data_IF_132619961209
#
_entry.id   IF_132619961209
#
_cell.length_a   1.000
_cell.length_b   1.000
_cell.length_c   1.000
_cell.angle_alpha   90.00
_cell.angle_beta   90.00
_cell.angle_gamma   90.00
#
_symmetry.space_group_name_H-M   'P 1'
#
loop_
_entity.id
_entity.type
_entity.pdbx_description
1 polymer ?
#
# COMPACT_ATOMS: atom_id res chain seq x y z
N UNK A 1 -25.50 -7.27 6.35
CA UNK A 1 -25.95 -8.10 5.36
C UNK A 1 -24.07 -7.56 4.84
N UNK A 2 -23.55 -8.55 4.09
CA UNK A 2 -22.40 -7.77 3.14
C UNK A 2 -23.16 -8.11 1.73
N UNK A 3 -23.16 -6.92 1.52
CA UNK A 3 -22.58 -7.45 -0.27
C UNK A 3 -21.84 -7.63 -0.80
N UNK A 4 -21.81 -9.22 -1.20
CA UNK A 4 -21.03 -9.08 -2.00
C UNK A 4 -21.07 -9.34 -3.46
N UNK A 5 -20.78 -8.21 -4.38
CA UNK A 5 -20.46 -7.74 -5.33
C UNK A 5 -19.51 -8.85 -6.46
N UNK A 6 -20.19 -9.91 -7.29
CA UNK A 6 -19.54 -11.12 -7.52
C UNK A 6 -18.61 -10.62 -8.46
N UNK A 7 -17.60 -10.69 -8.58
CA UNK A 7 -16.27 -10.70 -9.44
C UNK A 7 -16.35 -10.42 -10.50
N UNK A 8 -15.92 -10.18 -11.39
CA UNK A 8 -16.43 -10.23 -13.21
C UNK A 8 -15.64 -11.25 -13.72
N UNK A 9 -15.92 -12.38 -14.47
CA UNK A 9 -15.39 -13.75 -15.11
C UNK A 9 -13.92 -13.41 -15.38
N UNK A 10 -13.76 -11.80 -16.71
CA UNK A 10 -12.09 -11.73 -16.54
C UNK A 10 -11.08 -11.59 -15.29
N UNK A 11 -11.68 -10.90 -14.38
CA UNK A 11 -10.76 -10.48 -12.89
C UNK A 11 -11.04 -11.77 -12.13
N UNK A 12 -11.13 -12.80 -12.08
CA UNK A 12 -11.09 -14.24 -12.00
C UNK A 12 -10.34 -15.08 -12.74
N UNK A 13 -10.34 -15.03 -13.86
CA UNK A 13 -9.03 -15.05 -15.05
C UNK A 13 -7.92 -14.93 -14.55
N UNK A 14 -7.78 -13.65 -14.70
CA UNK A 14 -6.68 -12.90 -13.80
C UNK A 14 -5.71 -13.43 -13.00
N UNK A 15 -6.69 -13.47 -11.73
CA UNK A 15 -6.51 -13.95 -10.66
C UNK A 15 -5.23 -15.50 -10.74
N UNK A 16 -6.57 -16.24 -11.33
CA UNK A 16 -5.84 -17.74 -11.51
C UNK A 16 -4.60 -17.33 -12.27
N UNK A 17 -4.56 -16.35 -13.36
CA UNK A 17 -3.02 -16.64 -14.35
C UNK A 17 -1.80 -16.08 -13.18
N UNK A 18 -2.16 -15.06 -12.25
CA UNK A 18 -1.03 -13.96 -11.65
C UNK A 18 -0.88 -15.27 -10.33
N UNK A 19 -1.86 -16.35 -9.86
CA UNK A 19 -1.88 -17.10 -8.68
C UNK A 19 -0.76 -18.69 -9.31
N UNK A 20 -1.29 -19.31 -11.07
CA UNK A 20 -0.45 -19.97 -11.53
C UNK A 20 1.02 -19.86 -12.17
N UNK A 21 1.44 -18.62 -12.72
CA UNK A 21 2.41 -18.02 -13.04
C UNK A 21 2.50 -16.53 -12.75
N UNK A 22 2.45 -15.76 -13.89
CA UNK A 22 3.37 -14.06 -13.61
C UNK A 22 2.31 -13.52 -13.89
N UNK A 23 1.90 -12.11 -13.18
CA UNK A 23 0.91 -10.88 -14.02
C UNK A 23 1.66 -9.33 -14.29
N UNK A 24 1.24 -8.69 -15.47
CA UNK A 24 1.22 -7.34 -15.33
C UNK A 24 0.64 -6.37 -15.35
N UNK A 25 0.70 -5.37 -14.64
CA UNK A 25 -0.44 -4.53 -14.33
C UNK A 25 -0.10 -3.01 -14.50
N UNK A 26 -0.82 -1.98 -15.08
CA UNK A 26 -0.45 -0.78 -15.42
C UNK A 26 -1.29 -0.47 -13.69
N UNK A 27 -0.40 0.37 -12.66
CA UNK A 27 -0.94 1.24 -11.91
C UNK A 27 -1.10 2.24 -12.10
N UNK A 28 -2.06 2.69 -12.93
CA UNK A 28 -2.26 4.23 -13.19
C UNK A 28 -3.24 5.07 -11.86
N UNK A 29 -3.62 4.63 -11.39
CA UNK A 29 -4.46 5.10 -10.16
C UNK A 29 -3.56 5.05 -8.81
N UNK A 30 -2.36 4.93 -9.14
CA UNK A 30 -1.13 5.14 -7.88
C UNK A 30 -0.57 5.98 -8.53
N UNK A 31 -0.22 6.67 -7.31
CA UNK A 31 0.73 8.27 -7.32
C UNK A 31 1.88 7.85 -6.42
N UNK A 32 3.58 7.93 -6.72
CA UNK A 32 4.82 8.16 -5.98
C UNK A 32 4.96 9.19 -5.14
N UNK A 33 5.38 9.49 -4.57
CA UNK A 33 6.02 10.17 -3.34
C UNK A 33 7.01 9.83 -2.93
N UNK A 34 7.98 10.98 -3.09
CA UNK A 34 9.63 10.53 -2.81
C UNK A 34 9.15 11.91 -1.62
N UNK A 35 10.12 11.30 -0.59
CA UNK A 35 10.36 12.96 0.89
C UNK A 35 12.14 12.18 0.83
N UNK A 36 12.83 13.42 1.56
CA UNK A 36 14.04 12.85 1.48
C UNK A 36 14.70 13.98 2.47
N UNK A 37 15.41 13.60 4.06
CA UNK A 37 16.09 14.61 4.65
C UNK A 37 16.21 13.91 5.83
N UNK A 38 16.69 14.62 6.68
CA UNK A 38 17.35 14.07 8.10
C UNK A 38 16.35 13.44 8.90
N UNK A 39 14.87 14.46 9.04
CA UNK A 39 13.69 14.54 10.08
C UNK A 39 12.50 13.55 9.22
N UNK A 40 12.98 12.98 8.00
CA UNK A 40 11.57 12.20 7.22
C UNK A 40 11.27 10.67 7.93
N UNK A 41 12.03 9.97 8.74
CA UNK A 41 11.15 9.08 9.15
C UNK A 41 10.78 9.48 10.57
N UNK A 42 10.90 10.34 11.10
CA UNK A 42 10.83 11.20 12.28
C UNK A 42 9.54 11.67 11.76
N UNK A 43 9.32 12.54 11.20
CA UNK A 43 7.94 12.88 10.68
C UNK A 43 7.35 11.53 9.81
N UNK A 44 7.51 10.89 9.59
CA UNK A 44 6.83 9.36 8.97
C UNK A 44 6.09 9.09 9.90
N UNK A 45 7.44 8.98 11.43
CA UNK A 45 6.50 8.21 12.71
C UNK A 45 5.30 8.80 13.12
N UNK A 46 4.95 10.56 13.05
CA UNK A 46 3.84 11.11 14.17
C UNK A 46 2.86 10.88 12.78
N UNK A 47 2.90 10.86 11.53
CA UNK A 47 1.69 10.76 10.20
C UNK A 47 0.83 9.22 10.34
N UNK A 48 1.62 8.17 10.44
CA UNK A 48 1.42 6.67 10.19
C UNK A 48 0.92 5.90 11.37
N UNK A 49 0.65 4.75 11.14
CA UNK A 49 -0.32 4.13 12.39
C UNK A 49 1.16 3.15 12.83
N UNK A 50 2.68 3.15 11.71
CA UNK A 50 3.19 2.04 12.22
C UNK A 50 4.50 2.34 12.84
N UNK A 51 5.55 1.80 13.53
CA UNK A 51 6.62 2.32 13.72
C UNK A 51 7.52 2.65 12.05
N UNK A 52 7.80 3.60 11.54
CA UNK A 52 8.74 3.84 10.84
C UNK A 52 10.19 4.20 10.92
N UNK A 53 10.78 4.18 12.30
CA UNK A 53 11.59 4.26 12.57
C UNK A 53 12.97 2.61 12.82
N UNK A 54 11.65 1.86 12.56
CA UNK A 54 12.16 0.20 12.55
C UNK A 54 12.42 -0.06 10.99
N UNK A 55 12.02 0.91 9.85
CA UNK A 55 11.94 0.26 8.35
C UNK A 55 13.73 0.32 8.04
N UNK A 56 14.30 -0.68 7.67
CA UNK A 56 15.40 -0.53 7.21
C UNK A 56 15.54 -0.49 5.48
N UNK A 57 16.79 0.07 5.27
CA UNK A 57 16.95 0.24 3.81
C UNK A 57 16.56 -1.05 2.90
N UNK A 58 16.29 -1.41 2.00
CA UNK A 58 15.28 -2.41 1.23
C UNK A 58 14.36 -3.01 1.31
N UNK A 59 13.47 -2.62 2.92
CA UNK A 59 12.28 -3.23 3.29
C UNK A 59 11.37 -1.86 2.89
N UNK A 60 9.95 -2.77 2.59
CA UNK A 60 8.82 -1.90 2.29
C UNK A 60 7.66 -2.28 3.80
N UNK A 61 7.27 -1.31 4.07
CA UNK A 61 5.88 -1.31 5.04
C UNK A 61 4.71 -1.05 4.29
N UNK A 62 3.37 -1.58 4.15
CA UNK A 62 1.97 -0.67 4.56
C UNK A 62 1.69 -0.29 5.47
N UNK A 63 1.43 0.81 5.42
CA UNK A 63 1.06 1.93 6.58
C UNK A 63 -0.22 2.90 6.31
N UNK A 64 -1.48 3.06 7.48
CA UNK A 64 -2.53 4.43 6.91
C UNK A 64 -1.56 5.81 7.30
N UNK A 65 -1.86 6.51 6.87
CA UNK A 65 -1.63 7.78 7.07
C UNK A 65 -2.87 8.14 8.02
N UNK A 66 -2.61 8.81 9.19
CA UNK A 66 -3.39 9.40 9.76
C UNK A 66 -3.65 11.16 9.85
N UNK A 67 -4.55 11.69 10.29
CA UNK A 67 -4.99 12.98 10.35
C UNK A 67 -4.94 13.61 11.87
N UNK A 68 -5.16 14.80 11.95
CA UNK A 68 -4.90 15.28 13.34
C UNK A 68 -6.29 14.88 14.14
N UNK A 69 -7.64 14.28 13.63
CA UNK A 69 -8.49 13.87 14.66
C UNK A 69 -8.52 12.59 14.94
N UNK A 70 -7.50 11.69 14.43
CA UNK A 70 -6.80 10.38 14.86
C UNK A 70 -5.84 10.30 15.40
N UNK A 71 -4.89 11.19 16.03
CA UNK A 71 -3.43 10.99 16.39
C UNK A 71 -3.37 10.60 17.52
#
# INVERSE_FOLDING_TARGET
MRFFRPMQPTTLEEINQVRQSCGFFFMDGWSILTANGKETFSFLQTQTTNDALQLEVGQGQASAVTDRQRA
#
